data_IF_620659616782
#
_entry.id   IF_620659616782
#
_cell.length_a   1.000
_cell.length_b   1.000
_cell.length_c   1.000
_cell.angle_alpha   90.00
_cell.angle_beta   90.00
_cell.angle_gamma   90.00
#
_symmetry.space_group_name_H-M   'P 1'
#
loop_
_entity.id
_entity.type
_entity.pdbx_description
1 polymer ?
#
# COMPACT_ATOMS: atom_id res chain seq x y z
N UNK A 1 9.27 5.17 14.82
CA UNK A 1 9.93 4.78 13.41
C UNK A 1 8.45 4.59 12.28
N UNK A 2 8.29 5.24 11.65
CA UNK A 2 6.73 5.11 11.04
C UNK A 2 7.12 4.16 9.35
N UNK A 3 6.24 3.41 9.45
CA UNK A 3 6.45 2.20 8.58
C UNK A 3 5.11 2.33 7.56
N UNK A 4 5.77 2.11 6.07
CA UNK A 4 4.52 1.70 4.85
C UNK A 4 5.41 0.13 4.06
N UNK A 5 4.59 -0.19 4.22
CA UNK A 5 4.23 -1.59 3.28
C UNK A 5 4.28 -1.72 2.28
N UNK A 6 5.15 -2.20 1.41
CA UNK A 6 4.64 -2.61 -0.27
C UNK A 6 3.95 -3.68 -0.36
N UNK A 7 2.34 -4.11 -0.33
CA UNK A 7 2.41 -5.17 -1.06
C UNK A 7 2.13 -5.67 -2.43
N UNK A 8 2.20 -7.00 -2.84
CA UNK A 8 2.07 -7.17 -4.31
C UNK A 8 0.88 -8.15 -4.22
N UNK A 9 -0.24 -7.65 -4.97
CA UNK A 9 -1.30 -8.62 -4.97
C UNK A 9 -1.10 -9.80 -6.47
N UNK A 10 -1.49 -10.87 -6.28
CA UNK A 10 -1.32 -11.93 -7.47
C UNK A 10 -2.63 -11.58 -8.14
N UNK A 11 -3.36 -12.31 -9.18
CA UNK A 11 -4.02 -11.58 -10.49
C UNK A 11 -5.39 -11.33 -9.66
N UNK A 12 -5.40 -10.56 -8.66
CA UNK A 12 -6.95 -10.31 -8.44
C UNK A 12 -7.70 -10.82 -7.19
N UNK A 13 -7.45 -12.26 -7.08
CA UNK A 13 -8.33 -13.04 -6.31
C UNK A 13 -7.50 -13.35 -4.87
N UNK A 14 -8.22 -12.88 -3.74
CA UNK A 14 -8.23 -13.20 -2.54
C UNK A 14 -7.13 -14.44 -1.85
N UNK A 15 -7.14 -15.83 -3.14
CA UNK A 15 -6.92 -16.61 -2.18
C UNK A 15 -5.12 -16.75 -3.13
N UNK A 16 -5.15 -15.94 -3.82
CA UNK A 16 -3.58 -15.96 -4.50
C UNK A 16 -2.90 -15.02 -3.51
N UNK A 17 -3.07 -14.74 -2.77
CA UNK A 17 -2.68 -13.72 -1.82
C UNK A 17 -1.90 -14.32 -0.51
N UNK A 18 -0.41 -14.09 -0.48
CA UNK A 18 0.17 -15.05 0.83
C UNK A 18 -0.07 -14.55 2.03
N UNK A 19 0.67 -15.65 2.85
CA UNK A 19 -0.34 -15.34 4.03
C UNK A 19 0.72 -14.62 4.95
N UNK A 20 2.13 -14.27 4.67
CA UNK A 20 2.66 -13.30 5.26
C UNK A 20 1.82 -11.40 3.99
N UNK A 21 1.75 -11.04 3.21
CA UNK A 21 0.78 -10.04 2.73
C UNK A 21 -0.18 -10.06 3.67
N UNK A 22 -1.00 -10.82 3.87
CA UNK A 22 -2.57 -11.13 4.42
C UNK A 22 -1.93 -10.15 5.99
N UNK A 23 -1.11 -11.30 6.44
CA UNK A 23 -0.53 -10.91 8.11
C UNK A 23 -0.40 -9.11 8.05
N UNK A 24 0.69 -8.78 6.78
CA UNK A 24 0.92 -6.96 6.82
C UNK A 24 0.11 -6.30 6.84
N UNK A 25 -1.27 -6.78 5.78
CA UNK A 25 -2.35 -5.90 5.53
C UNK A 25 -2.80 -5.93 7.14
N UNK A 26 -3.59 -7.15 7.87
CA UNK A 26 -4.17 -7.13 8.99
C UNK A 26 -3.70 -6.37 10.13
N UNK A 27 -2.53 -6.12 9.85
CA UNK A 27 -1.54 -5.41 10.87
C UNK A 27 -1.72 -3.93 10.44
N UNK A 28 -1.89 -3.53 9.58
CA UNK A 28 -1.86 -2.02 9.04
C UNK A 28 -2.92 -1.10 9.32
N UNK A 29 -3.31 0.07 9.54
CA UNK A 29 -4.29 0.70 9.93
C UNK A 29 -4.88 1.31 8.69
N UNK A 30 -4.13 1.60 7.87
CA UNK A 30 -4.71 2.55 6.29
C UNK A 30 -3.79 1.66 5.40
N UNK A 31 -4.83 1.55 4.33
CA UNK A 31 -4.38 -0.09 3.12
C UNK A 31 -4.73 1.72 1.45
N UNK A 32 -3.61 1.73 1.19
CA UNK A 32 -3.44 2.80 0.54
C UNK A 32 -3.54 2.26 -1.40
N UNK A 33 -3.92 1.69 -2.24
CA UNK A 33 -3.69 1.65 -3.22
C UNK A 33 -5.19 1.85 -4.66
N UNK A 34 -4.75 1.09 -5.68
CA UNK A 34 -5.55 1.59 -6.59
C UNK A 34 -7.17 0.67 -6.44
N UNK A 35 -8.18 1.97 -7.10
CA UNK A 35 -9.83 1.48 -6.70
C UNK A 35 -9.94 0.54 -6.39
N UNK A 36 -9.19 -0.39 -7.86
CA UNK A 36 -10.29 -2.02 -7.88
C UNK A 36 -9.05 -2.50 -6.86
N UNK A 37 -8.33 -2.40 -6.31
CA UNK A 37 -7.36 -3.67 -5.30
C UNK A 37 -8.18 -3.20 -3.79
N UNK A 38 -8.42 -1.93 -3.39
CA UNK A 38 -9.07 -1.44 -2.76
C UNK A 38 -10.47 -1.77 -2.37
N UNK A 39 -11.04 -2.17 -2.94
CA UNK A 39 -12.61 -2.83 -3.54
C UNK A 39 -12.32 -4.45 -2.89
N UNK A 40 -11.59 -4.71 -3.43
CA UNK A 40 -11.29 -6.28 -3.27
C UNK A 40 -10.72 -6.60 -1.76
N UNK A 41 -10.05 -5.79 -1.32
CA UNK A 41 -9.34 -5.86 0.14
C UNK A 41 -10.97 -5.37 1.01
N UNK A 42 -11.58 -4.62 0.89
CA UNK A 42 -12.84 -4.32 1.34
C UNK A 42 -13.98 -5.49 2.03
N UNK A 43 -13.38 -6.39 1.02
CA UNK A 43 -14.17 -7.70 0.71
C UNK A 43 -13.83 -8.90 2.46
N UNK A 44 -12.06 -8.42 2.61
CA UNK A 44 -11.44 -9.28 3.10
C UNK A 44 -10.94 -8.46 4.53
N UNK A 45 -11.06 -7.12 4.67
CA UNK A 45 -10.38 -6.50 5.87
C UNK A 45 -11.86 -5.01 5.52
N UNK A 46 -12.60 -5.50 6.03
CA UNK A 46 -13.58 -4.39 5.99
C UNK A 46 -13.50 -2.75 7.05
N UNK A 47 -12.83 -3.23 7.95
CA UNK A 47 -12.78 -2.59 9.23
C UNK A 47 -11.72 -1.68 8.94
N UNK A 48 -10.63 -1.77 7.95
CA UNK A 48 -9.26 -0.64 7.61
C UNK A 48 -9.79 0.77 7.19
N UNK A 49 -9.09 1.46 6.93
CA UNK A 49 -8.84 2.92 5.98
C UNK A 49 -8.63 2.42 5.13
N UNK A 50 -9.46 2.80 4.01
CA UNK A 50 -8.81 2.79 2.38
C UNK A 50 -8.44 4.03 1.74
N UNK A 51 -7.47 4.39 1.37
CA UNK A 51 -7.53 5.54 0.54
C UNK A 51 -7.17 5.10 -0.89
N UNK A 52 -7.64 5.89 -2.08
CA UNK A 52 -7.75 5.18 -3.14
C UNK A 52 -7.62 6.33 -4.19
N UNK A 53 -6.72 5.83 -5.54
CA UNK A 53 -6.07 7.08 -6.28
C UNK A 53 -6.95 6.07 -7.61
N UNK A 54 -7.63 6.68 -8.79
CA UNK A 54 -7.26 6.06 -9.98
C UNK A 54 -6.43 5.87 -10.30
N UNK A 55 -6.82 5.55 -11.76
CA UNK A 55 -5.55 4.70 -12.67
C UNK A 55 -4.41 5.50 -13.04
N UNK A 56 -3.29 5.34 -12.98
CA UNK A 56 -2.03 5.98 -13.52
C UNK A 56 -1.64 7.40 -12.45
N UNK A 57 -2.28 6.99 -11.10
CA UNK A 57 -1.85 7.99 -10.13
C UNK A 57 -0.96 7.82 -9.10
N UNK A 58 0.22 6.95 -9.38
CA UNK A 58 1.38 6.71 -8.39
C UNK A 58 1.79 7.09 -8.01
N UNK A 59 2.27 8.53 -8.46
CA UNK A 59 2.84 9.44 -7.44
C UNK A 59 1.90 9.85 -6.20
N UNK A 60 0.55 10.20 -6.60
CA UNK A 60 -0.66 10.24 -6.01
C UNK A 60 -0.51 9.46 -4.48
N UNK A 61 -0.52 8.09 -5.02
CA UNK A 61 -0.85 6.94 -3.66
C UNK A 61 0.23 7.22 -3.23
N UNK A 62 1.33 7.48 -3.70
CA UNK A 62 2.61 7.38 -2.57
C UNK A 62 2.71 8.63 -1.91
N UNK A 63 1.99 9.46 -2.11
CA UNK A 63 2.17 11.04 -1.14
C UNK A 63 1.41 10.90 -0.04
N UNK A 64 -0.11 10.43 -0.70
CA UNK A 64 -1.05 9.57 0.73
C UNK A 64 -0.61 8.77 1.59
N UNK A 65 0.18 7.81 0.74
CA UNK A 65 0.79 7.12 2.28
C UNK A 65 1.82 7.28 2.90
N UNK A 66 2.62 7.89 2.13
CA UNK A 66 3.62 8.77 3.27
C UNK A 66 2.67 9.94 4.62
N UNK A 67 2.11 10.84 3.78
CA UNK A 67 0.97 11.79 4.52
C UNK A 67 0.54 10.98 6.02
N UNK A 68 -0.21 9.60 5.95
CA UNK A 68 -0.37 9.01 6.71
C UNK A 68 0.50 8.27 7.41
N UNK A 69 1.53 7.96 6.95
CA UNK A 69 2.52 7.19 7.95
C UNK A 69 2.86 8.66 8.65
N UNK A 70 3.28 9.99 8.32
CA UNK A 70 3.51 10.64 9.09
C UNK A 70 2.98 11.18 10.35
N UNK A 71 1.70 10.69 9.91
CA UNK A 71 0.69 10.62 11.46
C UNK A 71 0.26 9.50 12.02
N UNK A 72 1.70 8.90 12.35
CA UNK A 72 2.14 7.26 12.87
C UNK A 72 0.86 6.20 13.02
N UNK A 73 0.53 5.92 11.66
CA UNK A 73 -0.38 4.80 11.01
C UNK A 73 0.55 3.90 10.33
N UNK A 74 0.04 2.87 10.83
CA UNK A 74 0.69 1.96 10.04
C UNK A 74 0.09 1.73 8.70
N UNK A 75 0.64 1.66 7.93
CA UNK A 75 0.11 1.90 6.57
C UNK A 75 0.73 0.66 5.37
N UNK A 76 -0.31 0.33 4.57
CA UNK A 76 0.11 -0.33 3.59
C UNK A 76 0.11 -0.15 2.19
N UNK A 77 0.78 0.00 1.16
CA UNK A 77 0.44 0.28 -0.06
C UNK A 77 0.21 -0.81 -1.20
N UNK A 78 -0.58 -0.92 -2.27
CA UNK A 78 -1.19 -2.25 -2.23
C UNK A 78 -1.12 -2.02 -3.82
N UNK A 79 -0.20 -3.07 -4.63
CA UNK A 79 -0.08 -2.38 -5.88
C UNK A 79 0.37 -3.99 -6.84
N UNK A 80 -0.32 -3.79 -8.03
CA UNK A 80 -0.45 -5.09 -8.71
C UNK A 80 0.90 -6.15 -9.12
N UNK A 81 1.22 -7.61 -9.00
CA UNK A 81 1.99 -8.17 -9.43
C UNK A 81 3.53 -7.85 -9.30
N UNK A 82 4.59 -8.39 -9.59
CA UNK A 82 5.89 -8.36 -9.81
C UNK A 82 6.65 -7.18 -9.95
N UNK A 83 5.88 -6.80 -11.47
CA UNK A 83 6.33 -5.39 -11.99
C UNK A 83 5.75 -4.44 -11.64
N UNK A 84 4.69 -4.15 -10.95
CA UNK A 84 3.82 -3.07 -10.22
C UNK A 84 4.36 -3.09 -8.84
N UNK A 85 5.15 -3.71 -8.28
CA UNK A 85 6.08 -4.02 -6.57
C UNK A 85 6.82 -3.18 -6.70
N UNK A 86 8.09 -3.78 -8.18
CA UNK A 86 9.35 -2.64 -8.51
C UNK A 86 9.31 -1.57 -8.87
N UNK A 87 7.65 -1.48 -9.83
CA UNK A 87 8.04 -0.27 -10.17
C UNK A 87 7.73 1.25 -8.73
N UNK A 88 6.46 0.56 -8.43
CA UNK A 88 6.14 1.19 -7.07
C UNK A 88 7.66 1.04 -6.57
N UNK A 89 7.82 0.60 -6.16
CA UNK A 89 8.89 0.78 -4.80
C UNK A 89 9.84 1.64 -5.11
N UNK A 90 10.32 1.54 -6.36
CA UNK A 90 11.26 2.57 -7.08
C UNK A 90 10.76 4.37 -6.94
N UNK A 91 9.62 4.29 -7.50
CA UNK A 91 8.71 5.70 -6.84
C UNK A 91 8.69 5.93 -5.74
N UNK A 92 8.67 5.02 -4.37
CA UNK A 92 8.33 4.95 -2.93
C UNK A 92 10.01 5.89 -2.70
N UNK A 93 10.79 4.85 -2.91
CA UNK A 93 12.47 5.61 -2.57
C UNK A 93 12.38 6.80 -2.53
N UNK A 94 11.91 7.16 -4.42
CA UNK A 94 12.53 8.95 -4.67
C UNK A 94 11.67 9.84 -3.64
N UNK A 95 9.78 9.26 -4.04
CA UNK A 95 9.48 10.36 -2.93
C UNK A 95 9.89 10.42 -1.46
N UNK A 96 10.09 9.60 -0.89
CA UNK A 96 10.59 9.01 0.13
C UNK A 96 11.71 10.24 0.67
N UNK A 97 12.45 10.38 -0.17
CA UNK A 97 13.01 11.41 0.41
C UNK A 97 13.17 12.32 0.93
N UNK A 98 11.45 13.13 0.74
CA UNK A 98 10.61 14.42 1.38
C UNK A 98 9.81 13.79 2.96
N UNK A 99 10.26 12.68 2.95
CA UNK A 99 9.55 11.75 4.03
C UNK A 99 10.38 11.15 5.07
N UNK A 100 11.71 11.65 5.45
CA UNK A 100 12.90 11.17 6.10
C UNK A 100 12.52 10.03 7.13
N UNK A 101 11.53 10.39 7.90
CA UNK A 101 11.17 9.94 9.08
C UNK A 101 10.13 8.52 9.09
N UNK A 102 10.02 8.34 7.10
CA UNK A 102 9.00 7.17 7.35
C UNK A 102 9.79 6.09 6.17
N UNK A 103 9.50 4.73 6.72
CA UNK A 103 10.05 3.63 6.52
C UNK A 103 9.79 2.62 5.74
N UNK A 104 9.88 2.60 3.79
CA UNK A 104 9.42 1.80 3.14
C UNK A 104 9.77 0.32 3.16
N UNK A 105 9.09 -0.83 3.40
CA UNK A 105 9.26 -1.82 3.67
C UNK A 105 8.79 -2.95 2.64
#
# INVERSE_FOLDING_TARGET
MNEIYVVGMGPGEEKQMTIEAREVLESCDVIVGYTVYAELMKKMLPEKTYLTTPMRQEAERCRLAFEEAQKGKKVAMVCSGDAGVYGMSGLMLEIGEEYPDCKVK
#
